data_IF_215278588632
#
_entry.id   IF_215278588632
#
_cell.length_a   1.000
_cell.length_b   1.000
_cell.length_c   1.000
_cell.angle_alpha   90.00
_cell.angle_beta   90.00
_cell.angle_gamma   90.00
#
_symmetry.space_group_name_H-M   'P 1'
#
loop_
_entity.id
_entity.type
_entity.pdbx_description
1 polymer ?
#
# COMPACT_ATOMS: atom_id res chain seq x y z
N UNK A 1 -59.55 16.86 -33.21
CA UNK A 1 -58.46 17.39 -33.29
C UNK A 1 -57.66 17.84 -32.10
N UNK A 2 -56.72 17.32 -31.79
CA UNK A 2 -55.21 17.42 -30.77
C UNK A 2 -54.38 16.38 -31.38
N UNK A 3 -52.85 17.41 -31.44
CA UNK A 3 -52.15 16.95 -32.35
C UNK A 3 -51.12 16.02 -31.74
N UNK A 4 -50.34 14.64 -32.76
CA UNK A 4 -49.39 14.07 -32.72
C UNK A 4 -48.21 14.71 -32.21
N UNK A 5 -47.40 15.18 -31.53
CA UNK A 5 -45.71 15.80 -31.61
C UNK A 5 -44.94 14.94 -31.99
N UNK A 6 -44.37 14.52 -32.77
CA UNK A 6 -43.15 13.52 -33.13
C UNK A 6 -41.69 14.46 -32.46
N UNK A 7 -41.28 13.86 -31.76
CA UNK A 7 -39.60 14.52 -31.45
C UNK A 7 -38.96 13.49 -32.40
N UNK A 8 -38.01 14.36 -33.25
CA UNK A 8 -37.46 13.92 -34.34
C UNK A 8 -35.62 13.61 -33.77
N UNK A 9 -34.96 12.87 -33.46
CA UNK A 9 -33.80 12.58 -32.84
C UNK A 9 -32.94 12.53 -34.03
N UNK A 10 -32.43 13.53 -34.01
CA UNK A 10 -30.90 13.66 -35.42
C UNK A 10 -29.43 13.50 -34.28
N UNK A 11 -29.34 12.21 -34.60
CA UNK A 11 -28.20 11.39 -34.24
C UNK A 11 -26.90 12.36 -35.60
N UNK A 12 -25.89 12.89 -34.57
CA UNK A 12 -25.25 14.10 -35.24
C UNK A 12 -23.68 12.87 -35.48
N UNK A 13 -23.64 12.43 -36.48
CA UNK A 13 -21.86 12.91 -37.00
C UNK A 13 -20.10 12.68 -35.99
N UNK A 14 -19.93 10.75 -36.65
CA UNK A 14 -18.79 10.52 -36.70
C UNK A 14 -17.78 11.89 -36.12
N UNK A 15 -17.03 11.98 -35.04
CA UNK A 15 -15.42 12.45 -35.16
C UNK A 15 -14.48 11.70 -35.51
N UNK A 16 -13.88 11.51 -36.52
CA UNK A 16 -12.97 10.95 -36.92
C UNK A 16 -11.37 10.79 -36.26
N UNK A 17 -11.43 10.12 -35.15
CA UNK A 17 -9.99 10.37 -34.35
C UNK A 17 -8.71 10.30 -35.52
N UNK A 18 -7.64 11.22 -36.05
CA UNK A 18 -6.54 11.04 -36.86
C UNK A 18 -5.89 9.94 -35.72
N UNK A 19 -5.16 8.54 -36.70
CA UNK A 19 -4.44 7.88 -36.52
C UNK A 19 -2.74 8.64 -36.01
N UNK A 20 -2.46 8.40 -35.24
CA UNK A 20 -0.99 9.07 -34.47
C UNK A 20 -0.84 7.69 -34.98
N UNK A 21 0.61 7.81 -36.45
CA UNK A 21 1.61 6.90 -36.95
C UNK A 21 2.25 6.20 -35.43
N UNK A 22 2.55 4.92 -35.20
CA UNK A 22 3.90 4.43 -34.58
C UNK A 22 4.86 4.40 -35.27
N UNK A 23 5.27 5.52 -34.44
CA UNK A 23 7.02 5.70 -34.94
C UNK A 23 7.66 4.39 -33.84
N UNK A 24 7.82 4.09 -34.73
CA UNK A 24 8.62 2.84 -33.66
C UNK A 24 10.44 2.99 -33.79
N UNK A 25 10.67 3.35 -32.64
CA UNK A 25 12.02 4.38 -32.18
C UNK A 25 12.38 2.89 -31.86
N UNK A 26 13.36 2.61 -33.48
CA UNK A 26 14.62 1.33 -32.20
C UNK A 26 15.68 2.29 -31.57
N UNK A 27 15.57 2.09 -30.28
CA UNK A 27 16.89 2.35 -29.50
C UNK A 27 16.77 1.44 -28.16
N UNK A 28 17.23 0.19 -28.31
CA UNK A 28 17.95 -0.38 -27.21
C UNK A 28 18.19 -1.70 -27.93
N UNK A 29 20.04 -1.08 -27.83
CA UNK A 29 20.82 -2.35 -27.96
C UNK A 29 21.80 -2.16 -27.22
N UNK A 30 22.70 -0.42 -27.19
CA UNK A 30 23.46 -0.39 -26.42
C UNK A 30 23.48 -0.23 -24.85
N UNK A 31 22.72 -0.63 -23.94
CA UNK A 31 23.17 -0.17 -22.99
C UNK A 31 23.46 -2.05 -22.77
N UNK A 32 22.75 -3.09 -22.78
CA UNK A 32 23.48 -4.52 -22.37
C UNK A 32 24.68 -4.82 -22.37
N UNK A 33 25.49 -3.86 -23.04
CA UNK A 33 27.24 -4.28 -23.09
C UNK A 33 27.90 -3.28 -21.97
N UNK A 34 27.03 -2.50 -21.86
CA UNK A 34 27.74 -1.69 -20.92
C UNK A 34 27.49 -2.31 -19.35
N UNK A 35 26.64 -2.97 -19.18
CA UNK A 35 26.02 -3.91 -17.86
C UNK A 35 27.04 -5.11 -18.17
N UNK A 36 27.22 -5.34 -18.44
CA UNK A 36 28.18 -6.38 -18.26
C UNK A 36 30.08 -6.26 -18.22
N UNK A 37 30.40 -5.07 -18.70
CA UNK A 37 31.70 -4.45 -18.54
C UNK A 37 31.94 -4.36 -16.92
N UNK A 38 30.53 -3.63 -16.56
CA UNK A 38 30.55 -2.95 -15.12
C UNK A 38 30.36 -4.13 -14.03
N UNK A 39 29.94 -5.31 -14.10
CA UNK A 39 29.68 -6.29 -13.43
C UNK A 39 31.13 -7.07 -12.95
N UNK A 40 32.40 -7.16 -13.77
CA UNK A 40 33.75 -7.62 -13.77
C UNK A 40 34.36 -6.95 -12.45
N UNK A 41 34.30 -5.57 -12.87
CA UNK A 41 35.53 -4.38 -11.67
C UNK A 41 34.12 -4.55 -10.58
N UNK A 42 32.81 -4.65 -10.33
CA UNK A 42 31.68 -5.10 -9.14
C UNK A 42 32.36 -6.16 -8.05
N UNK A 43 33.12 -7.00 -8.84
CA UNK A 43 32.98 -8.68 -8.03
C UNK A 43 33.92 -8.05 -6.63
N UNK A 44 34.95 -7.66 -7.69
CA UNK A 44 36.22 -7.68 -6.57
C UNK A 44 35.80 -6.63 -5.54
N UNK A 45 35.37 -5.52 -5.69
CA UNK A 45 34.40 -4.67 -4.44
C UNK A 45 33.40 -4.89 -3.23
N UNK A 46 33.06 -6.01 -3.95
CA UNK A 46 32.18 -6.60 -3.13
C UNK A 46 32.21 -7.65 -2.27
N UNK A 47 33.72 -8.59 -3.08
CA UNK A 47 34.54 -9.61 -2.08
C UNK A 47 35.20 -8.38 -0.66
N UNK A 48 36.09 -7.67 -1.26
CA UNK A 48 36.53 -6.56 -0.08
C UNK A 48 35.61 -5.80 0.72
N UNK A 49 34.38 -5.97 0.38
CA UNK A 49 33.06 -4.97 1.04
C UNK A 49 32.81 -6.25 1.79
N UNK A 50 32.64 -7.19 1.42
CA UNK A 50 31.99 -9.00 2.54
C UNK A 50 33.10 -8.79 3.51
N UNK A 51 34.26 -9.02 3.00
CA UNK A 51 35.06 -9.31 4.27
C UNK A 51 35.91 -8.05 5.36
N UNK A 52 35.52 -6.91 4.68
CA UNK A 52 35.22 -5.65 5.38
C UNK A 52 34.37 -5.76 6.97
N UNK A 53 32.90 -5.89 6.22
CA UNK A 53 31.86 -6.16 7.41
C UNK A 53 32.12 -7.60 8.16
N UNK A 54 32.60 -8.56 7.62
CA UNK A 54 32.58 -9.74 8.32
C UNK A 54 33.75 -9.64 9.45
N UNK A 55 34.60 -8.57 9.13
CA UNK A 55 35.61 -8.32 10.26
C UNK A 55 35.14 -7.00 11.01
N UNK A 56 33.76 -5.93 10.74
CA UNK A 56 33.44 -4.89 10.98
C UNK A 56 31.99 -5.26 12.23
N UNK A 57 31.47 -6.21 11.91
CA UNK A 57 30.54 -7.10 12.21
C UNK A 57 30.47 -7.57 12.93
N UNK A 58 31.75 -8.92 13.95
CA UNK A 58 32.44 -9.86 14.15
C UNK A 58 31.43 -11.16 13.91
N UNK A 59 31.35 -10.99 12.20
CA UNK A 59 30.33 -12.32 12.28
C UNK A 59 31.48 -13.49 12.19
N UNK A 60 30.85 -14.52 12.26
CA UNK A 60 31.28 -16.06 11.67
C UNK A 60 32.77 -15.94 11.33
N UNK A 61 33.63 -16.19 11.29
CA UNK A 61 35.04 -16.41 10.44
C UNK A 61 34.96 -17.25 9.25
N UNK A 62 34.15 -17.87 9.45
CA UNK A 62 33.83 -18.97 8.36
C UNK A 62 32.29 -19.24 8.25
N UNK A 63 31.80 -18.16 7.91
CA UNK A 63 30.35 -18.14 7.56
C UNK A 63 30.01 -19.20 6.40
N UNK A 64 28.79 -19.84 6.56
CA UNK A 64 28.29 -20.84 5.63
C UNK A 64 27.95 -20.70 4.33
N UNK A 65 28.27 -21.56 3.32
CA UNK A 65 28.25 -20.76 2.09
C UNK A 65 27.18 -20.17 1.02
N UNK A 66 25.74 -20.92 2.21
CA UNK A 66 24.34 -20.07 1.53
C UNK A 66 24.88 -18.69 2.20
N UNK A 67 24.92 -18.19 3.16
CA UNK A 67 24.88 -16.70 3.75
C UNK A 67 25.74 -15.92 3.05
N UNK A 68 26.85 -16.53 2.61
CA UNK A 68 27.84 -15.67 1.65
C UNK A 68 27.20 -15.07 -0.05
N UNK A 69 26.59 -16.84 0.19
CA UNK A 69 25.79 -16.37 -1.51
C UNK A 69 24.55 -15.04 -1.09
N UNK A 70 23.51 -15.34 -0.22
CA UNK A 70 22.67 -14.53 0.10
C UNK A 70 23.05 -12.99 0.43
N UNK A 71 24.01 -12.81 0.99
CA UNK A 71 24.68 -11.98 1.73
C UNK A 71 25.17 -11.09 0.22
N UNK A 72 25.90 -11.41 -0.72
CA UNK A 72 26.21 -11.28 -1.77
C UNK A 72 25.20 -10.08 -3.10
N UNK A 73 24.28 -11.36 -2.65
CA UNK A 73 22.88 -10.50 -3.40
C UNK A 73 22.64 -9.20 -2.54
N UNK A 74 22.36 -9.33 -1.35
CA UNK A 74 21.94 -8.54 -1.14
C UNK A 74 22.27 -7.07 -1.31
N UNK A 75 23.76 -7.40 -1.27
CA UNK A 75 24.43 -6.11 -1.38
C UNK A 75 24.59 -5.44 -2.57
N UNK A 76 24.50 -6.88 -3.55
CA UNK A 76 23.87 -6.24 -5.23
C UNK A 76 22.86 -5.52 -5.06
N UNK A 77 21.99 -5.92 -4.31
CA UNK A 77 20.33 -5.38 -4.28
C UNK A 77 20.68 -3.44 -4.19
N UNK A 78 21.40 -3.52 -3.12
CA UNK A 78 21.68 -2.14 -2.01
C UNK A 78 22.65 -1.80 -3.06
N UNK A 79 23.37 -1.69 -3.79
CA UNK A 79 24.24 -1.11 -4.50
C UNK A 79 23.74 -0.76 -6.02
N UNK A 80 22.43 -1.88 -6.64
CA UNK A 80 21.27 -1.42 -7.71
C UNK A 80 20.54 0.05 -7.26
N UNK A 81 19.75 -0.53 -6.30
CA UNK A 81 18.90 0.66 -5.39
C UNK A 81 20.28 2.50 -5.03
N UNK A 82 21.34 2.13 -4.83
CA UNK A 82 21.87 3.54 -4.48
C UNK A 82 22.97 4.59 -5.11
N UNK A 83 22.83 3.42 -6.58
CA UNK A 83 23.36 4.38 -7.10
C UNK A 83 24.75 4.93 -7.25
N UNK A 84 25.54 6.56 -7.95
CA UNK A 84 26.61 6.65 -7.57
C UNK A 84 27.11 6.91 -6.32
N UNK A 85 27.87 6.37 -6.04
CA UNK A 85 28.63 6.39 -4.45
C UNK A 85 27.29 5.56 -3.70
N UNK A 86 27.40 4.73 -4.01
CA UNK A 86 26.79 3.23 -3.34
C UNK A 86 27.31 2.86 -2.52
N UNK A 87 28.63 2.81 -2.56
CA UNK A 87 29.83 1.58 -2.01
C UNK A 87 29.88 2.18 -0.38
N UNK A 88 29.57 3.41 -0.16
CA UNK A 88 29.98 4.40 1.57
C UNK A 88 28.41 3.91 1.65
N UNK A 89 27.55 4.30 1.26
CA UNK A 89 26.01 4.15 1.69
C UNK A 89 25.69 2.71 1.80
N UNK A 90 25.85 1.62 0.91
CA UNK A 90 25.83 0.51 1.32
C UNK A 90 26.28 0.13 2.89
N UNK A 91 27.78 0.50 2.56
CA UNK A 91 28.34 -0.01 3.70
C UNK A 91 27.98 0.92 5.28
N UNK A 92 27.50 1.95 5.04
CA UNK A 92 26.76 2.79 6.27
C UNK A 92 25.79 2.34 6.51
N UNK A 93 24.65 1.76 5.51
CA UNK A 93 23.85 1.03 5.96
C UNK A 93 23.80 -0.17 6.74
N UNK A 94 24.61 -1.15 6.54
CA UNK A 94 24.83 -2.47 6.96
C UNK A 94 25.63 -2.51 8.21
N UNK A 95 26.60 -1.50 7.89
CA UNK A 95 27.26 -1.50 9.72
C UNK A 95 26.55 -0.82 10.61
N UNK A 96 25.49 -0.01 10.20
CA UNK A 96 23.75 0.58 11.40
C UNK A 96 22.94 -0.24 11.08
N UNK A 97 22.93 -1.21 10.36
CA UNK A 97 21.57 -2.37 10.51
C UNK A 97 22.17 -3.88 9.55
N UNK A 98 23.06 -4.12 10.43
CA UNK A 98 23.68 -5.61 10.27
C UNK A 98 22.50 -7.00 9.49
N UNK A 99 20.99 -6.74 10.40
CA UNK A 99 19.85 -7.04 9.67
C UNK A 99 19.43 -7.71 8.46
N UNK A 100 19.92 -6.53 7.57
CA UNK A 100 19.85 -6.33 6.41
C UNK A 100 20.60 -7.62 5.75
N UNK A 101 21.67 -8.19 5.91
CA UNK A 101 22.58 -8.89 5.67
C UNK A 101 21.24 -10.54 5.51
N UNK A 102 20.51 -10.69 6.29
CA UNK A 102 19.54 -11.79 6.85
C UNK A 102 18.10 -11.29 6.10
N UNK A 103 17.96 -10.53 5.50
CA UNK A 103 16.40 -9.67 5.23
C UNK A 103 16.71 -11.28 3.21
N UNK A 104 15.28 -11.16 2.72
CA UNK A 104 15.55 -11.34 1.07
C UNK A 104 14.83 -9.85 0.84
N UNK A 105 16.24 -9.00 0.33
CA UNK A 105 15.91 -8.21 -0.63
C UNK A 105 15.94 -7.90 -1.56
N UNK A 106 16.13 -9.15 -2.35
CA UNK A 106 15.48 -9.30 -3.48
C UNK A 106 13.66 -9.70 -3.32
N UNK A 107 13.54 -9.98 -3.12
CA UNK A 107 12.19 -10.62 -2.30
C UNK A 107 11.15 -9.21 -2.48
N UNK A 108 11.90 -8.67 -1.67
CA UNK A 108 11.34 -7.28 -1.28
C UNK A 108 11.37 -5.78 -1.99
N UNK A 109 12.61 -6.00 -2.74
CA UNK A 109 12.82 -4.59 -4.51
C UNK A 109 11.56 -5.54 -5.00
N UNK A 110 11.46 -6.43 -5.40
CA UNK A 110 10.98 -7.13 -6.32
C UNK A 110 9.17 -6.78 -5.90
N UNK A 111 8.81 -6.93 -4.89
CA UNK A 111 7.65 -6.60 -4.36
C UNK A 111 7.18 -5.00 -4.23
N UNK A 112 8.30 -4.25 -3.95
CA UNK A 112 7.91 -2.95 -3.74
C UNK A 112 8.15 -2.10 -5.20
N UNK A 113 9.23 -2.34 -5.78
CA UNK A 113 9.40 -1.59 -6.60
C UNK A 113 8.93 -2.48 -8.14
N UNK A 114 8.65 -3.15 -8.62
CA UNK A 114 8.31 -3.97 -9.69
C UNK A 114 6.35 -3.90 -9.50
N UNK A 115 6.08 -4.90 -7.70
CA UNK A 115 4.79 -5.12 -7.61
C UNK A 115 3.87 -3.27 -7.88
N UNK A 116 4.66 -2.39 -6.94
CA UNK A 116 3.51 -1.46 -6.70
C UNK A 116 4.16 -0.04 -6.94
N UNK A 117 5.82 -0.06 -7.49
CA UNK A 117 6.27 0.93 -8.71
C UNK A 117 6.72 1.98 -7.56
N UNK A 118 7.35 1.55 -6.77
CA UNK A 118 8.45 2.54 -5.85
C UNK A 118 9.77 2.78 -6.47
N UNK A 119 9.87 3.85 -6.23
CA UNK A 119 11.18 4.27 -7.08
C UNK A 119 12.34 3.31 -6.66
N UNK A 120 13.38 3.10 -7.06
CA UNK A 120 14.84 2.59 -6.28
C UNK A 120 15.06 3.26 -5.78
N UNK A 121 15.73 4.71 -5.55
CA UNK A 121 15.96 5.56 -4.84
C UNK A 121 14.99 5.82 -3.10
N UNK A 122 13.56 5.08 -3.60
CA UNK A 122 12.62 5.31 -2.11
C UNK A 122 13.10 3.89 -1.30
N UNK A 123 13.22 2.91 -2.40
CA UNK A 123 13.48 1.84 -1.56
C UNK A 123 14.58 1.41 -0.61
N UNK A 124 15.96 1.80 -1.47
CA UNK A 124 17.27 2.85 -0.88
C UNK A 124 17.33 3.34 0.54
N UNK A 125 16.00 4.01 0.72
CA UNK A 125 15.97 5.22 1.46
C UNK A 125 15.32 3.86 2.54
N UNK A 126 13.88 3.34 2.52
CA UNK A 126 13.26 2.64 2.86
C UNK A 126 14.52 1.52 3.77
N UNK A 127 15.58 0.49 3.26
CA UNK A 127 16.01 -0.21 4.29
C UNK A 127 17.24 0.97 4.74
N UNK A 128 17.44 1.84 4.61
CA UNK A 128 18.06 2.61 5.97
C UNK A 128 17.39 3.49 7.12
N UNK A 129 16.09 3.43 6.33
CA UNK A 129 14.86 4.40 8.12
C UNK A 129 13.96 3.20 8.31
N UNK A 130 14.12 2.24 7.80
CA UNK A 130 12.99 1.31 8.18
C UNK A 130 13.64 -0.17 8.16
N UNK A 131 14.83 -0.50 8.77
CA UNK A 131 15.51 -1.88 8.31
C UNK A 131 14.50 -2.95 8.63
N UNK A 132 14.27 -2.59 9.85
CA UNK A 132 13.23 -3.49 10.68
C UNK A 132 12.08 -4.58 9.91
N UNK A 133 11.60 -3.49 8.62
CA UNK A 133 10.58 -4.04 7.90
C UNK A 133 10.97 -5.10 6.65
N UNK A 134 12.58 -4.80 6.66
CA UNK A 134 12.80 -5.67 5.50
C UNK A 134 13.47 -6.88 6.00
N UNK A 135 14.24 -7.06 7.39
CA UNK A 135 14.26 -7.92 8.25
C UNK A 135 13.73 -8.69 8.69
N UNK A 136 12.61 -8.12 9.53
CA UNK A 136 11.64 -8.76 10.44
C UNK A 136 9.94 -8.70 9.97
N UNK A 137 9.64 -8.27 8.58
CA UNK A 137 8.65 -8.14 8.38
C UNK A 137 8.39 -9.08 7.50
N UNK A 138 7.11 -9.12 7.24
CA UNK A 138 6.56 -10.51 6.00
C UNK A 138 5.96 -9.77 5.03
N UNK A 139 6.14 -10.05 3.39
CA UNK A 139 5.72 -9.12 2.38
C UNK A 139 4.20 -9.69 2.68
N UNK A 140 3.64 -10.67 2.55
CA UNK A 140 2.13 -11.10 3.08
C UNK A 140 1.33 -10.05 3.97
N UNK A 141 2.20 -9.71 4.97
CA UNK A 141 1.34 -8.90 5.91
C UNK A 141 1.32 -7.49 5.38
N UNK A 142 2.86 -7.21 4.69
CA UNK A 142 2.68 -5.35 3.45
C UNK A 142 1.84 -5.66 3.15
N UNK A 143 1.93 -6.62 1.85
CA UNK A 143 0.82 -6.82 0.69
C UNK A 143 -0.55 -6.35 1.69
N UNK A 144 -1.22 -7.21 2.37
CA UNK A 144 -2.62 -6.87 3.11
C UNK A 144 -2.22 -5.91 3.46
N UNK A 145 -1.96 -5.15 4.50
CA UNK A 145 -1.78 -3.12 4.79
C UNK A 145 -1.70 -2.62 3.52
N UNK A 146 -0.92 -3.22 2.23
CA UNK A 146 -1.24 -1.87 1.29
C UNK A 146 -2.50 -2.25 0.37
N UNK A 147 -3.16 -3.31 0.17
CA UNK A 147 -4.67 -3.75 0.18
C UNK A 147 -5.83 -3.10 0.66
N UNK A 148 -5.49 -3.09 1.70
CA UNK A 148 -6.18 -2.39 3.18
C UNK A 148 -6.17 -0.48 2.63
N UNK A 149 -5.37 -0.09 2.44
CA UNK A 149 -5.46 1.41 1.97
C UNK A 149 -5.59 1.51 0.66
N UNK A 150 -5.33 0.44 -0.41
CA UNK A 150 -6.57 0.48 -1.45
C UNK A 150 -7.82 0.24 -1.53
N UNK A 151 -8.23 -0.47 -0.89
CA UNK A 151 -9.64 -0.30 0.18
C UNK A 151 -10.59 0.70 0.47
N UNK A 152 -9.47 1.40 0.93
CA UNK A 152 -10.22 2.97 1.41
C UNK A 152 -10.08 4.08 -0.04
N UNK A 153 -9.93 3.21 -1.23
CA UNK A 153 -9.77 4.49 -2.04
C UNK A 153 -8.33 4.94 -2.38
N UNK A 154 -6.94 4.47 -1.93
CA UNK A 154 -5.65 5.22 -2.40
C UNK A 154 -5.28 4.88 -3.24
N UNK A 155 -4.34 5.38 -4.18
CA UNK A 155 -3.40 4.52 -5.51
C UNK A 155 -2.11 4.16 -5.06
N UNK A 156 -2.06 3.05 -5.79
CA UNK A 156 -0.23 2.50 -5.21
C UNK A 156 0.50 3.76 -5.34
N UNK A 157 0.35 5.03 -6.12
CA UNK A 157 1.46 6.19 -6.23
C UNK A 157 1.22 7.01 -4.69
N UNK A 158 0.08 6.75 -4.01
CA UNK A 158 0.03 7.35 -2.87
C UNK A 158 -0.15 6.45 -1.95
N UNK A 159 0.26 5.36 -1.71
CA UNK A 159 0.91 4.26 -0.97
C UNK A 159 2.21 4.48 -1.07
N UNK A 160 2.88 4.20 -1.97
CA UNK A 160 4.36 4.75 -2.19
C UNK A 160 4.85 5.72 -1.42
N UNK A 161 4.40 6.90 -2.08
CA UNK A 161 5.05 8.09 -1.83
C UNK A 161 5.10 8.69 0.13
N UNK A 162 3.31 8.20 0.88
CA UNK A 162 2.77 8.54 1.35
C UNK A 162 3.32 7.44 3.11
N UNK A 163 2.66 6.03 2.46
CA UNK A 163 2.94 5.15 3.73
C UNK A 163 4.28 4.55 3.74
N UNK A 164 4.69 4.17 2.64
CA UNK A 164 6.10 3.44 2.53
C UNK A 164 7.40 4.43 2.42
N UNK A 165 7.13 5.82 2.08
CA UNK A 165 7.96 6.84 2.38
C UNK A 165 8.54 7.74 3.62
N UNK A 166 7.26 7.72 4.03
CA UNK A 166 7.15 8.32 5.52
C UNK A 166 6.90 7.49 6.51
N UNK A 167 5.85 6.38 6.27
CA UNK A 167 5.07 5.60 7.67
C UNK A 167 5.72 4.13 7.18
N UNK A 168 6.84 3.90 6.72
CA UNK A 168 6.78 1.80 7.08
C UNK A 168 6.54 1.22 7.44
N UNK A 169 7.05 1.45 9.07
CA UNK A 169 5.90 0.62 10.13
C UNK A 169 4.85 0.44 9.80
N UNK A 170 3.91 1.42 9.39
CA UNK A 170 2.28 0.45 9.52
C UNK A 170 2.27 -0.76 8.31
N UNK A 171 3.05 -0.87 7.91
CA UNK A 171 3.31 -2.33 7.24
C UNK A 171 3.92 -3.79 7.86
N UNK A 172 4.32 -3.14 9.07
CA UNK A 172 4.28 -4.63 9.86
C UNK A 172 2.89 -4.69 10.89
N UNK A 173 1.91 -3.95 11.01
CA UNK A 173 0.57 -4.14 11.41
C UNK A 173 -0.37 -5.11 11.21
N UNK A 174 -0.38 -5.89 11.69
CA UNK A 174 -1.82 -7.22 11.00
C UNK A 174 -2.99 -6.83 10.98
N UNK A 175 -3.63 -6.38 9.73
CA UNK A 175 -4.91 -6.01 9.22
C UNK A 175 -6.04 -6.14 10.26
N UNK A 176 -6.45 -7.48 10.72
CA UNK A 176 -7.33 -7.95 11.23
C UNK A 176 -7.17 -7.48 12.69
N UNK A 177 -5.71 -7.54 13.37
CA UNK A 177 -5.83 -7.45 14.63
C UNK A 177 -5.33 -5.99 15.60
N UNK A 178 -4.57 -5.04 14.32
CA UNK A 178 -4.19 -3.88 14.48
C UNK A 178 -5.07 -2.68 13.97
N UNK A 179 -5.03 -2.80 12.74
CA UNK A 179 -6.06 -1.98 11.83
C UNK A 179 -7.63 -1.84 12.40
N UNK A 180 -7.81 -3.26 12.00
CA UNK A 180 -9.43 -3.09 12.27
C UNK A 180 -10.00 -2.56 13.50
N UNK A 181 -9.33 -3.05 14.93
CA UNK A 181 -9.79 -2.64 15.92
C UNK A 181 -10.14 -1.26 16.19
N UNK A 182 -9.47 -0.45 15.56
CA UNK A 182 -9.13 1.32 15.38
C UNK A 182 -9.96 1.39 14.50
N UNK A 183 -10.22 0.88 13.02
CA UNK A 183 -11.29 1.32 12.31
C UNK A 183 -12.71 1.04 12.82
N UNK A 184 -13.18 -0.01 13.26
CA UNK A 184 -14.50 -0.33 14.25
C UNK A 184 -14.44 1.01 15.29
N UNK A 185 -13.32 1.43 15.91
CA UNK A 185 -13.84 2.52 16.86
C UNK A 185 -14.10 3.50 16.53
N UNK A 186 -13.50 4.04 15.60
CA UNK A 186 -13.38 5.34 15.03
C UNK A 186 -14.74 5.43 14.19
N UNK A 187 -15.18 4.49 13.30
CA UNK A 187 -16.71 4.07 12.92
C UNK A 187 -17.63 3.95 14.07
N UNK A 188 -17.50 3.59 14.97
CA UNK A 188 -18.41 3.89 16.63
C UNK A 188 -18.66 5.11 16.93
N UNK A 189 -17.93 5.38 16.46
CA UNK A 189 -17.83 7.46 16.77
C UNK A 189 -18.33 8.74 15.23
N UNK A 190 -18.91 7.62 14.40
CA UNK A 190 -19.38 8.43 13.29
C UNK A 190 -18.31 9.01 11.93
N UNK A 191 -17.16 8.53 12.62
CA UNK A 191 -16.24 8.91 11.88
C UNK A 191 -15.87 7.69 10.61
N UNK A 192 -16.60 8.19 9.57
CA UNK A 192 -16.71 7.35 8.12
C UNK A 192 -16.44 7.82 7.06
N UNK A 193 -15.95 6.99 5.65
CA UNK A 193 -16.29 7.60 4.43
C UNK A 193 -15.06 8.17 4.08
N UNK A 194 -15.24 9.73 3.72
CA UNK A 194 -14.31 10.82 3.29
C UNK A 194 -13.78 10.92 4.05
N UNK A 195 -14.18 11.33 5.75
CA UNK A 195 -13.45 11.50 7.09
C UNK A 195 -12.53 10.87 7.32
N UNK A 196 -12.95 9.38 7.38
CA UNK A 196 -12.01 8.19 7.97
C UNK A 196 -11.22 8.34 7.09
N UNK A 197 -10.90 8.21 5.53
CA UNK A 197 -9.89 8.46 4.64
C UNK A 197 -8.98 9.59 4.98
N UNK A 198 -9.44 10.72 5.10
CA UNK A 198 -8.26 11.64 5.19
C UNK A 198 -7.52 11.71 6.75
N UNK A 199 -8.74 11.45 7.77
CA UNK A 199 -7.97 11.44 8.76
C UNK A 199 -6.55 10.41 9.03
N UNK A 200 -6.78 8.75 8.11
CA UNK A 200 -5.74 8.34 8.13
C UNK A 200 -5.02 8.82 6.82
N UNK A 201 -5.44 9.26 6.40
CA UNK A 201 -4.31 9.98 5.08
C UNK A 201 -3.22 11.09 5.94
N UNK A 202 -3.92 12.08 6.79
CA UNK A 202 -3.09 13.37 7.51
C UNK A 202 -2.46 12.46 8.61
N UNK A 203 -2.96 11.26 9.44
CA UNK A 203 -2.72 11.36 10.57
C UNK A 203 -2.52 9.56 10.58
N UNK A 204 -1.48 8.81 9.81
CA UNK A 204 -1.53 7.71 9.73
C UNK A 204 -1.00 6.69 10.97
N UNK A 205 -0.35 7.63 11.95
CA UNK A 205 -0.21 6.89 13.25
C UNK A 205 -1.36 6.82 14.08
N UNK A 206 -2.63 6.90 13.45
CA UNK A 206 -3.85 6.63 14.00
C UNK A 206 -3.77 5.36 14.53
N UNK A 207 -2.55 4.15 13.94
CA UNK A 207 -2.93 2.71 14.00
C UNK A 207 -1.52 2.38 15.24
N UNK A 208 -1.33 3.59 15.82
CA UNK A 208 -0.64 3.13 17.18
C UNK A 208 -0.81 2.90 18.13
N UNK A 209 -0.72 2.13 19.42
CA UNK A 209 -1.49 1.65 20.44
C UNK A 209 -2.06 2.55 21.45
N UNK A 210 -1.63 3.87 20.60
CA UNK A 210 -2.23 5.33 21.76
C UNK A 210 -3.32 6.10 21.08
N UNK A 211 -4.14 5.63 19.83
CA UNK A 211 -5.05 5.80 19.00
C UNK A 211 -5.93 6.45 19.72
N UNK A 212 -6.65 6.38 21.00
CA UNK A 212 -7.65 6.73 21.53
C UNK A 212 -7.14 8.49 22.39
N UNK A 213 -6.07 8.08 22.17
CA UNK A 213 -5.21 9.73 22.91
C UNK A 213 -5.72 10.39 21.64
N UNK A 214 -5.26 10.38 20.45
CA UNK A 214 -5.32 10.98 19.43
C UNK A 214 -6.85 11.36 19.24
N UNK A 215 -7.43 10.41 18.62
CA UNK A 215 -9.12 10.58 18.99
C UNK A 215 -9.53 11.08 19.90
N UNK A 216 -9.21 11.75 21.09
CA UNK A 216 -10.01 12.61 22.04
C UNK A 216 -9.28 14.18 21.70
N UNK A 217 -8.16 14.40 21.07
CA UNK A 217 -8.00 15.33 21.01
C UNK A 217 -8.32 16.18 19.43
N UNK A 218 -8.45 15.22 18.67
CA UNK A 218 -9.11 14.95 17.36
C UNK A 218 -10.80 15.66 17.57
N UNK A 219 -11.44 15.16 18.44
CA UNK A 219 -12.73 15.14 19.12
C UNK A 219 -12.61 16.69 19.82
N UNK A 220 -11.75 17.11 20.48
CA UNK A 220 -11.93 18.88 20.43
C UNK A 220 -11.83 19.35 19.97
N UNK A 221 -10.87 19.39 19.02
CA UNK A 221 -10.62 20.25 17.95
C UNK A 221 -11.78 19.91 16.40
N UNK A 222 -12.87 19.32 16.80
CA UNK A 222 -13.87 19.19 15.49
C UNK A 222 -13.52 18.98 14.19
N UNK A 223 -12.38 18.12 14.64
CA UNK A 223 -12.02 17.40 13.14
C UNK A 223 -12.40 16.23 12.69
N UNK A 224 -12.12 15.70 11.05
CA UNK A 224 -12.72 14.86 10.47
C UNK A 224 -13.77 13.70 11.18
N UNK A 225 -14.67 14.95 11.33
CA UNK A 225 -16.37 14.16 11.43
C UNK A 225 -16.59 13.84 13.47
N UNK A 226 -15.48 13.91 13.81
CA UNK A 226 -15.13 13.62 15.40
C UNK A 226 -15.84 14.83 16.33
N UNK A 227 -17.18 15.01 16.11
CA UNK A 227 -17.81 15.52 17.27
C UNK A 227 -17.46 14.97 18.34
N UNK A 228 -17.54 15.80 19.65
CA UNK A 228 -18.05 15.82 21.49
C UNK A 228 -19.67 15.59 20.96
N UNK A 229 -19.85 14.16 21.05
CA UNK A 229 -21.37 14.21 21.23
C UNK A 229 -21.63 14.26 22.80
N UNK A 230 -22.28 15.05 23.11
CA UNK A 230 -22.13 15.76 24.46
C UNK A 230 -23.64 15.18 24.50
N UNK A 231 -23.60 13.70 25.26
CA UNK A 231 -24.48 12.87 25.85
C UNK A 231 -26.05 13.53 26.23
N UNK A 232 -25.69 15.09 26.50
CA UNK A 232 -26.85 15.65 26.90
C UNK A 232 -28.00 15.75 25.76
N UNK A 233 -29.23 15.06 26.00
CA UNK A 233 -30.52 14.82 25.38
C UNK A 233 -30.83 15.97 24.96
N UNK A 234 -30.57 16.72 23.55
CA UNK A 234 -31.65 17.13 22.95
C UNK A 234 -32.72 15.99 21.90
N UNK A 235 -33.33 15.27 22.97
CA UNK A 235 -34.53 15.29 22.43
C UNK A 235 -35.51 16.71 22.77
N UNK A 236 -35.06 17.41 21.23
CA UNK A 236 -36.07 18.41 21.10
C UNK A 236 -37.28 17.63 19.83
N UNK A 237 -37.83 16.57 19.55
CA UNK A 237 -39.40 17.51 20.55
C UNK A 237 -39.54 18.59 19.24
N UNK A 238 -39.84 18.34 17.90
CA UNK A 238 -40.71 19.29 17.27
C UNK A 238 -42.03 18.20 16.37
N UNK A 239 -42.68 17.79 17.28
CA UNK A 239 -44.25 17.38 16.84
C UNK A 239 -44.63 18.95 16.20
N UNK A 240 -44.37 18.57 14.45
CA UNK A 240 -45.66 19.89 13.76
C UNK A 240 -46.30 18.26 12.90
N UNK A 241 -47.50 18.18 13.11
CA UNK A 241 -48.76 17.44 12.22
C UNK A 241 -49.48 18.36 11.22
N UNK A 242 -49.41 17.62 9.81
CA UNK A 242 -50.62 18.73 9.60
C UNK A 242 -49.92 18.63 7.87
N UNK A 243 -50.28 17.98 6.89
CA UNK A 243 -50.77 17.83 5.53
C UNK A 243 -50.82 16.66 4.56
N UNK A 244 -52.51 16.31 4.71
CA UNK A 244 -52.84 15.06 4.15
C UNK A 244 -52.94 14.96 2.61
N UNK A 245 -52.98 14.28 1.98
CA UNK A 245 -53.48 13.70 0.44
C UNK A 245 -52.55 12.72 -0.17
N UNK A 246 -53.24 11.55 -0.67
CA UNK A 246 -53.72 10.40 -1.65
C UNK A 246 -52.95 10.74 -2.75
N UNK A 247 -53.26 9.91 -3.89
CA UNK A 247 -53.28 8.99 -3.69
C UNK A 247 -52.56 7.73 -4.87
N UNK A 248 -52.75 6.66 -5.17
CA UNK A 248 -52.46 5.46 -5.96
C UNK A 248 -50.89 5.11 -5.74
N UNK A 249 -50.57 3.43 -5.99
CA UNK A 249 -51.69 2.66 -6.40
C UNK A 249 -51.25 1.99 -7.66
N UNK A 250 -50.63 1.15 -7.46
CA UNK A 250 -49.62 -0.09 -8.79
C UNK A 250 -49.01 -1.36 -8.38
N UNK A 251 -49.49 -2.52 -8.68
CA UNK A 251 -49.14 -3.82 -7.91
C UNK A 251 -48.13 -4.05 -9.09
N UNK A 252 -47.19 -5.07 -8.62
CA UNK A 252 -46.37 -5.82 -9.55
C UNK A 252 -45.63 -6.99 -8.95
N UNK A 253 -46.03 -8.14 -9.11
CA UNK A 253 -45.86 -9.56 -8.66
C UNK A 253 -44.83 -9.85 -9.03
N UNK A 254 -43.90 -10.90 -8.84
CA UNK A 254 -43.08 -11.95 -9.12
C UNK A 254 -41.33 -11.80 -9.39
N UNK A 255 -40.29 -12.85 -9.86
CA UNK A 255 -40.75 -14.16 -9.04
C UNK A 255 -39.39 -14.33 -8.15
N UNK A 256 -39.97 -15.16 -7.10
CA UNK A 256 -38.56 -16.34 -6.34
C UNK A 256 -37.48 -16.73 -7.21
N UNK A 257 -35.82 -17.06 -7.45
CA UNK A 257 -34.88 -17.73 -7.72
C UNK A 257 -34.78 -18.54 -6.58
N UNK A 258 -34.65 -19.47 -6.43
CA UNK A 258 -33.96 -20.55 -6.53
C UNK A 258 -32.52 -20.00 -5.73
N UNK A 259 -32.32 -20.35 -4.81
CA UNK A 259 -31.74 -22.51 -3.89
C UNK A 259 -30.20 -22.61 -4.51
N UNK A 260 -29.42 -22.47 -4.25
CA UNK A 260 -27.94 -23.23 -4.51
C UNK A 260 -27.59 -23.47 -3.47
N UNK A 261 -27.63 -24.76 -3.24
CA UNK A 261 -26.78 -25.24 -1.94
C UNK A 261 -25.52 -26.00 -2.15
N UNK A 262 -24.45 -25.40 -1.67
CA UNK A 262 -23.23 -26.23 -1.60
C UNK A 262 -22.78 -26.69 -0.89
N UNK A 263 -22.86 -28.17 -0.76
CA UNK A 263 -22.42 -29.50 0.08
C UNK A 263 -20.76 -28.78 -0.30
N UNK A 264 -20.33 -28.99 1.39
CA UNK A 264 -18.75 -29.48 2.37
C UNK A 264 -18.60 -30.58 2.03
N UNK A 265 -17.33 -30.77 0.76
CA UNK A 265 -17.48 -32.27 1.07
C UNK A 265 -15.94 -32.38 1.76
N UNK A 266 -15.75 -32.98 2.74
CA UNK A 266 -14.32 -33.00 3.64
C UNK A 266 -13.95 -34.28 3.20
N UNK A 267 -12.24 -34.07 2.59
CA UNK A 267 -11.45 -35.78 2.84
C UNK A 267 -11.01 -36.08 3.99
N UNK A 268 -11.58 -36.99 4.53
CA UNK A 268 -10.98 -38.41 5.28
C UNK A 268 -9.70 -39.29 4.59
N UNK A 269 -9.01 -39.52 5.69
CA UNK A 269 -8.02 -40.23 4.93
C UNK A 269 -6.65 -39.89 4.49
N UNK A 270 -5.37 -40.18 5.14
CA UNK A 270 -4.77 -41.39 5.60
C UNK A 270 -3.37 -40.67 6.52
#
# INVERSE_FOLDING_TARGET
MHGVVQHRITLQSSSQRPQRGLVATRASTTHATIYKARRHSGNLQLQHLTYELVNALALPAEPAPVDLQRWSKNIDVLYDVHGAGGADRVRRALLANPSLLSADLELWHSFFVAGFGLPPDCFAKLASDCPLLLAEGDVFTAGSCMLFFKSMGWRNKDIAQRIIGYYPRLLLLDVARDIDPVIRFLEGMDCRGGDLKLLVWEFPRIFDKDYRRHVRKFQYLGMYGLSIHRNGGAAAGTNAAGGVSAAGGGGGEGPRGASGGSTLLAPSGR
#
